data_IF_190379632618
#
_entry.id   IF_190379632618
#
_cell.length_a   1.000
_cell.length_b   1.000
_cell.length_c   1.000
_cell.angle_alpha   90.00
_cell.angle_beta   90.00
_cell.angle_gamma   90.00
#
_symmetry.space_group_name_H-M   'P 1'
#
loop_
_entity.id
_entity.type
_entity.pdbx_description
1 polymer ?
#
# COMPACT_ATOMS: atom_id res chain seq x y z
N UNK A 1 4.53 34.23 -15.31
CA UNK A 1 3.78 33.20 -14.42
C UNK A 1 4.58 31.71 -15.55
N UNK A 2 5.33 31.58 -15.84
CA UNK A 2 5.52 30.18 -16.23
C UNK A 2 4.95 28.89 -16.21
N UNK A 3 4.41 28.34 -17.02
CA UNK A 3 3.34 27.49 -16.47
C UNK A 3 4.68 25.73 -16.49
N UNK A 4 4.27 25.24 -15.49
CA UNK A 4 5.13 24.78 -14.76
C UNK A 4 4.11 23.26 -15.57
N UNK A 5 4.88 22.97 -16.72
CA UNK A 5 4.20 21.65 -18.30
C UNK A 5 4.10 20.39 -16.54
N UNK A 6 3.36 20.06 -16.48
CA UNK A 6 3.25 18.88 -15.67
C UNK A 6 3.30 17.95 -16.88
N UNK A 7 4.41 17.05 -17.61
CA UNK A 7 4.31 15.97 -18.31
C UNK A 7 3.43 14.92 -17.75
N UNK A 8 2.03 15.09 -18.52
CA UNK A 8 1.38 13.48 -18.05
C UNK A 8 2.04 12.69 -18.81
N UNK A 9 2.89 11.58 -18.01
CA UNK A 9 3.21 11.00 -18.44
C UNK A 9 2.01 10.03 -19.22
N UNK A 10 1.92 8.70 -20.36
CA UNK A 10 1.00 8.33 -20.30
C UNK A 10 0.84 6.86 -19.23
N UNK A 11 -0.47 6.84 -19.29
CA UNK A 11 -0.25 5.59 -18.35
C UNK A 11 -0.04 3.96 -18.67
N UNK A 12 0.80 2.96 -17.70
CA UNK A 12 1.81 2.14 -17.94
C UNK A 12 0.53 0.96 -18.58
N UNK A 13 1.05 0.01 -19.31
CA UNK A 13 0.44 -0.98 -19.91
C UNK A 13 -0.27 -1.80 -18.58
N UNK A 14 -1.17 -2.09 -18.31
CA UNK A 14 -1.48 -2.79 -17.44
C UNK A 14 -0.93 -4.42 -17.79
N UNK A 15 -0.09 -4.55 -16.72
CA UNK A 15 0.36 -6.23 -16.54
C UNK A 15 -0.44 -6.95 -15.47
N UNK A 16 -0.95 -8.24 -16.16
CA UNK A 16 -1.42 -9.04 -15.35
C UNK A 16 -0.93 -9.95 -14.51
N UNK A 17 -2.01 -10.27 -13.19
CA UNK A 17 -1.39 -10.49 -12.16
C UNK A 17 -1.03 -9.67 -10.94
N UNK A 18 -0.22 -8.08 -11.67
CA UNK A 18 0.35 -7.40 -11.07
C UNK A 18 -0.79 -6.62 -9.82
N UNK A 19 -0.50 -6.54 -8.76
CA UNK A 19 -1.09 -6.39 -7.35
C UNK A 19 -0.46 -4.99 -6.85
N UNK A 20 -1.25 -3.70 -6.52
CA UNK A 20 -0.81 -2.96 -5.43
C UNK A 20 -1.67 -3.24 -4.04
N UNK A 21 -0.82 -3.28 -3.21
CA UNK A 21 -0.93 -3.34 -1.37
C UNK A 21 -1.10 -2.17 -0.91
N UNK A 22 -2.29 -1.35 -0.62
CA UNK A 22 -2.38 0.19 -0.01
C UNK A 22 -2.37 -0.17 1.80
N UNK A 23 -1.59 -1.15 2.49
CA UNK A 23 -2.24 -0.96 3.55
C UNK A 23 -2.33 0.02 4.75
N UNK A 24 -3.37 0.06 5.66
CA UNK A 24 -3.74 1.89 6.53
C UNK A 24 -4.42 1.39 7.44
N UNK A 25 -4.66 2.41 8.67
CA UNK A 25 -6.14 2.17 9.34
C UNK A 25 -7.02 2.72 8.82
N UNK A 26 -6.95 3.42 8.10
CA UNK A 26 -8.41 4.09 7.17
C UNK A 26 -9.47 4.33 8.33
N UNK A 27 -9.31 5.77 9.15
CA UNK A 27 -9.58 5.97 9.94
C UNK A 27 -9.92 7.54 9.83
N UNK A 28 -11.01 8.14 8.93
CA UNK A 28 -11.66 7.54 7.80
C UNK A 28 -10.52 7.51 6.62
N UNK A 29 -11.03 6.30 5.92
CA UNK A 29 -10.26 6.83 4.27
C UNK A 29 -11.08 8.43 3.59
N UNK A 30 -9.82 8.62 2.89
CA UNK A 30 -9.86 9.60 2.14
C UNK A 30 -9.52 10.19 1.05
N UNK A 31 -9.58 10.78 -0.12
CA UNK A 31 -8.91 11.22 -1.46
C UNK A 31 -7.52 11.14 -1.51
N UNK A 32 -6.61 11.56 -0.63
CA UNK A 32 -5.11 11.38 -0.31
C UNK A 32 -4.64 10.05 -0.45
N UNK A 33 -5.55 9.04 -0.20
CA UNK A 33 -5.30 7.71 -0.03
C UNK A 33 -5.67 6.96 -1.97
N UNK A 34 -7.34 7.36 -2.47
CA UNK A 34 -7.94 6.63 -3.40
C UNK A 34 -6.68 7.76 -4.86
N UNK A 35 -5.83 9.04 -4.50
CA UNK A 35 -5.50 9.46 -5.19
C UNK A 35 -3.64 8.66 -5.54
N UNK A 36 -3.45 7.98 -4.16
CA UNK A 36 -1.99 7.73 -4.38
C UNK A 36 -2.75 6.34 -4.95
N UNK A 37 -3.52 5.80 -4.51
CA UNK A 37 -3.26 3.98 -4.89
C UNK A 37 -3.71 4.30 -6.41
N UNK A 38 -4.91 5.48 -7.13
CA UNK A 38 -4.72 5.45 -8.12
C UNK A 38 -3.67 5.62 -9.23
N UNK A 39 -2.62 6.82 -8.39
CA UNK A 39 -1.70 7.19 -9.84
C UNK A 39 -0.55 6.14 -9.33
N UNK A 40 -0.34 5.12 -8.31
CA UNK A 40 1.26 4.42 -8.20
C UNK A 40 0.05 3.16 -8.93
N UNK A 41 -1.27 2.57 -9.42
CA UNK A 41 -1.96 1.73 -10.47
C UNK A 41 -1.29 2.31 -12.02
N UNK A 42 -1.80 3.80 -11.72
CA UNK A 42 -1.64 3.80 -13.74
C UNK A 42 -0.03 4.02 -14.19
N UNK A 43 0.39 4.65 -13.25
CA UNK A 43 2.25 4.65 -13.18
C UNK A 43 3.29 3.33 -13.44
N UNK A 44 2.29 2.77 -12.86
CA UNK A 44 3.32 1.19 -12.42
C UNK A 44 2.61 0.02 -13.41
N UNK A 45 1.35 0.45 -13.91
CA UNK A 45 0.35 -0.93 -15.13
C UNK A 45 -0.42 -1.72 -13.88
N UNK A 46 -0.14 -1.17 -12.53
CA UNK A 46 -0.84 -2.62 -11.70
C UNK A 46 -2.21 -3.02 -12.45
N UNK A 47 -2.77 -4.01 -12.11
CA UNK A 47 -4.12 -4.56 -12.43
C UNK A 47 -4.80 -4.19 -11.61
N UNK A 48 -4.89 -4.60 -10.46
CA UNK A 48 -5.71 -4.02 -9.05
C UNK A 48 -4.88 -3.23 -8.26
N UNK A 49 -5.58 -2.36 -7.38
CA UNK A 49 -4.84 -2.28 -5.67
C UNK A 49 -5.72 -2.68 -4.39
N UNK A 50 -5.19 -3.18 -3.67
CA UNK A 50 -6.00 -4.09 -2.57
C UNK A 50 -5.63 -3.22 -1.40
N UNK A 51 -6.62 -2.39 -0.48
CA UNK A 51 -7.08 -1.64 0.25
C UNK A 51 -6.77 -2.92 1.74
N UNK A 52 -6.14 -2.65 2.50
CA UNK A 52 -6.03 -3.96 3.95
C UNK A 52 -6.52 -2.88 5.00
N UNK A 53 -7.91 -2.46 5.52
CA UNK A 53 -7.73 -2.06 7.01
C UNK A 53 -6.61 -2.89 8.22
N UNK A 54 -5.86 -2.04 8.76
CA UNK A 54 -5.18 -2.86 9.84
C UNK A 54 -6.60 -3.44 10.46
N UNK A 55 -5.91 -4.45 11.77
CA UNK A 55 -6.83 -4.83 12.68
C UNK A 55 -6.25 -3.65 13.83
N UNK A 56 -5.25 -4.01 14.18
CA UNK A 56 -4.39 -3.45 15.28
C UNK A 56 -3.10 -2.81 15.07
N UNK A 57 -3.14 -1.78 14.02
CA UNK A 57 -1.73 -0.65 13.78
C UNK A 57 -0.80 -0.88 15.54
N UNK A 58 0.25 -1.98 15.36
CA UNK A 58 1.31 -1.55 15.76
C UNK A 58 1.96 -0.18 16.88
N UNK A 59 1.58 0.98 16.22
CA UNK A 59 1.79 2.54 16.95
C UNK A 59 0.75 2.75 17.42
N UNK A 60 -0.93 2.42 17.03
CA UNK A 60 -2.07 2.88 18.07
C UNK A 60 -2.49 2.16 19.47
N UNK A 61 -1.41 1.92 20.12
CA UNK A 61 -2.32 1.28 21.33
C UNK A 61 -3.09 1.44 22.41
N UNK A 62 -3.13 2.43 22.20
CA UNK A 62 -3.54 4.18 23.16
C UNK A 62 -4.48 4.87 22.51
N UNK A 63 -4.81 4.83 21.37
CA UNK A 63 -6.22 5.77 20.59
C UNK A 63 -6.83 4.68 19.87
N UNK A 64 -7.95 4.85 20.71
CA UNK A 64 -9.11 3.76 19.85
C UNK A 64 -9.58 4.45 18.43
N UNK A 65 -9.22 3.61 17.44
CA UNK A 65 -9.23 3.72 16.01
C UNK A 65 -11.08 3.77 15.94
N UNK A 66 -11.76 3.93 14.99
CA UNK A 66 -13.48 3.40 14.82
C UNK A 66 -13.01 1.78 14.72
N UNK A 67 -14.35 0.79 15.15
CA UNK A 67 -14.40 -0.59 14.45
C UNK A 67 -13.88 -0.97 13.84
N UNK A 68 -13.29 -1.97 13.26
CA UNK A 68 -12.52 -2.66 11.74
C UNK A 68 -13.85 -2.19 10.90
N UNK A 69 -14.99 -3.01 12.09
CA UNK A 69 -15.95 -3.19 10.28
C UNK A 69 -16.35 -2.11 10.42
N UNK A 70 -16.71 -0.95 10.58
CA UNK A 70 -17.16 0.65 10.43
C UNK A 70 -15.77 0.98 9.18
N UNK A 71 -14.48 1.00 9.65
CA UNK A 71 -13.65 1.28 8.73
C UNK A 71 -13.86 0.63 7.31
N UNK A 72 -13.69 -0.85 7.30
CA UNK A 72 -13.76 -1.77 5.96
C UNK A 72 -15.29 -1.19 5.21
N UNK A 73 -15.98 -0.52 5.83
CA UNK A 73 -17.30 -0.20 5.72
C UNK A 73 -17.41 1.10 4.77
N UNK A 74 -16.49 2.26 5.13
CA UNK A 74 -16.19 3.10 4.44
C UNK A 74 -15.08 2.92 3.38
N UNK A 75 -13.96 2.32 3.48
CA UNK A 75 -13.26 1.53 2.54
C UNK A 75 -14.33 1.46 1.11
N UNK A 76 -15.36 0.36 1.56
CA UNK A 76 -15.83 -0.21 0.85
C UNK A 76 -16.51 0.76 0.00
N UNK A 77 -17.40 1.51 0.83
CA UNK A 77 -17.76 2.85 -0.29
C UNK A 77 -17.06 3.55 -1.17
N UNK A 78 -15.51 4.01 -0.28
CA UNK A 78 -14.92 5.08 -0.99
C UNK A 78 -14.67 4.47 -2.38
N UNK A 79 -14.03 2.90 -2.34
CA UNK A 79 -13.67 2.59 -3.73
C UNK A 79 -14.73 1.71 -4.32
N UNK A 80 -16.11 2.13 -3.98
CA UNK A 80 -17.10 1.39 -4.85
C UNK A 80 -17.28 1.52 -6.61
N UNK A 81 -16.67 2.60 -7.10
CA UNK A 81 -16.57 3.38 -8.31
C UNK A 81 -15.25 2.91 -9.35
N UNK A 82 -14.46 2.41 -8.48
CA UNK A 82 -13.16 2.20 -9.16
C UNK A 82 -13.25 0.61 -9.19
N UNK A 83 -13.20 -0.06 -10.50
CA UNK A 83 -13.45 -1.37 -10.47
C UNK A 83 -12.34 -2.15 -9.96
N UNK A 84 -11.06 -1.27 -10.20
CA UNK A 84 -9.64 -2.04 -10.05
C UNK A 84 -8.88 -1.33 -8.89
N UNK A 85 -10.29 -1.03 -7.88
CA UNK A 85 -9.61 -1.14 -6.79
C UNK A 85 -10.67 -2.04 -6.08
N UNK A 86 -9.84 -3.34 -4.59
CA UNK A 86 -10.82 -3.92 -4.04
C UNK A 86 -10.42 -3.64 -2.50
N UNK A 87 -11.46 -4.16 -1.56
CA UNK A 87 -10.68 -4.55 0.04
C UNK A 87 -9.79 -5.90 -0.05
N UNK A 88 -9.42 -5.77 1.08
CA UNK A 88 -8.55 -7.20 1.84
C UNK A 88 -9.18 -7.22 3.20
N UNK A 89 -10.04 -7.52 3.67
CA UNK A 89 -10.05 -7.69 5.25
C UNK A 89 -9.01 -8.82 6.12
N UNK A 90 -7.91 -9.41 5.27
CA UNK A 90 -7.11 -10.37 5.68
C UNK A 90 -6.49 -10.09 7.31
N UNK A 91 -6.14 -8.92 7.50
CA UNK A 91 -5.54 -8.49 8.72
C UNK A 91 -6.67 -8.50 9.49
N UNK A 92 -7.88 -7.96 9.76
CA UNK A 92 -8.80 -8.27 10.31
C UNK A 92 -9.18 -9.60 10.62
N UNK A 93 -9.42 -10.26 9.55
CA UNK A 93 -9.65 -11.48 9.81
C UNK A 93 -8.22 -12.62 10.75
N UNK A 94 -7.66 -12.37 10.49
CA UNK A 94 -6.25 -12.93 11.17
C UNK A 94 -6.37 -12.30 12.45
N UNK A 95 -6.52 -11.00 12.79
CA UNK A 95 -6.22 -10.50 14.26
C UNK A 95 -5.57 -10.07 14.93
N UNK A 96 -5.51 -9.76 15.94
CA UNK A 96 -3.93 -9.24 16.68
C UNK A 96 -3.22 -8.27 15.82
N UNK A 97 -2.00 -7.89 15.91
CA UNK A 97 -1.37 -7.23 15.43
C UNK A 97 -0.81 -7.17 13.96
N UNK A 98 -1.16 -6.04 13.11
CA UNK A 98 -1.39 -5.72 12.01
C UNK A 98 0.39 -5.70 11.54
N UNK A 99 1.53 -6.57 10.80
CA UNK A 99 2.97 -6.72 10.02
C UNK A 99 2.34 -6.66 8.54
N UNK A 100 3.01 -6.13 8.12
CA UNK A 100 2.86 -5.89 6.62
C UNK A 100 3.28 -6.72 5.57
N UNK A 101 4.59 -7.51 6.67
CA UNK A 101 5.61 -8.41 6.04
C UNK A 101 5.00 -9.82 6.19
N UNK A 102 3.86 -10.20 6.85
CA UNK A 102 3.21 -11.16 7.32
C UNK A 102 1.80 -11.18 5.91
N UNK A 103 1.52 -9.68 5.84
CA UNK A 103 0.51 -9.66 4.87
C UNK A 103 0.86 -10.20 3.57
N UNK A 104 1.93 -9.33 3.51
CA UNK A 104 3.02 -9.27 2.15
C UNK A 104 2.87 -11.38 1.49
N UNK A 105 3.39 -11.99 2.39
CA UNK A 105 3.64 -13.21 2.56
C UNK A 105 2.34 -14.05 1.98
N UNK A 106 1.20 -13.96 3.26
CA UNK A 106 -0.14 -14.32 2.94
C UNK A 106 -0.77 -14.10 1.67
N UNK A 107 -0.53 -12.87 0.89
CA UNK A 107 -0.93 -12.39 0.08
C UNK A 107 -0.08 -13.50 -1.04
N UNK A 108 1.00 -13.32 -1.07
CA UNK A 108 1.72 -14.09 -2.35
C UNK A 108 1.26 -15.59 -2.39
N UNK A 109 1.09 -15.96 -1.16
CA UNK A 109 1.17 -17.83 -1.20
C UNK A 109 -0.58 -17.68 -1.64
N UNK A 110 -1.13 -16.75 -1.55
CA UNK A 110 -2.54 -16.82 -2.00
C UNK A 110 -2.06 -17.38 -3.42
N UNK A 111 -1.83 -16.15 -4.14
CA UNK A 111 -1.32 -16.28 -5.49
C UNK A 111 -0.83 -17.43 -5.95
N UNK A 112 0.50 -17.86 -4.70
CA UNK A 112 0.89 -19.31 -5.28
C UNK A 112 0.26 -20.26 -5.75
N UNK A 113 -0.76 -20.21 -4.56
CA UNK A 113 -1.86 -21.37 -4.43
C UNK A 113 -2.72 -21.57 -5.62
N UNK A 114 -3.23 -20.41 -6.12
CA UNK A 114 -4.23 -20.33 -7.21
C UNK A 114 -3.07 -20.57 -8.38
N UNK A 115 -1.84 -20.77 -8.63
CA UNK A 115 -0.97 -21.28 -9.84
C UNK A 115 -0.19 -20.03 -10.42
N UNK A 116 -0.04 -19.09 -9.69
CA UNK A 116 0.32 -17.56 -10.02
C UNK A 116 1.52 -17.46 -9.85
N UNK A 117 2.23 -16.19 -10.25
CA UNK A 117 3.69 -15.75 -9.56
C UNK A 117 3.25 -14.76 -8.86
N UNK A 118 3.61 -14.28 -7.86
CA UNK A 118 3.33 -13.04 -6.93
C UNK A 118 3.79 -12.21 -7.66
N UNK A 119 3.23 -10.79 -7.44
CA UNK A 119 3.69 -9.69 -9.10
C UNK A 119 2.74 -8.67 -7.41
N UNK A 120 3.47 -8.36 -6.63
CA UNK A 120 2.72 -7.23 -5.35
C UNK A 120 3.96 -6.26 -5.63
N UNK A 121 3.04 -5.02 -5.26
CA UNK A 121 3.75 -3.85 -5.22
C UNK A 121 3.10 -3.13 -3.79
N UNK A 122 4.10 -2.80 -2.64
CA UNK A 122 3.57 -2.13 -1.77
C UNK A 122 3.51 -0.71 -1.71
N UNK A 123 2.78 0.08 -1.66
CA UNK A 123 2.38 1.36 -1.82
C UNK A 123 2.18 1.69 -0.98
N UNK A 124 3.14 3.22 -0.40
CA UNK A 124 3.85 3.77 0.60
C UNK A 124 3.47 5.64 -0.02
N UNK A 125 3.02 6.08 1.14
CA UNK A 125 3.37 7.46 1.08
C UNK A 125 4.65 7.46 1.71
N UNK A 126 5.33 8.89 1.11
CA UNK A 126 6.85 9.30 1.40
C UNK A 126 7.12 9.78 2.58
N UNK A 127 5.96 9.92 3.42
CA UNK A 127 6.24 10.35 4.97
C UNK A 127 6.19 8.83 5.74
N UNK A 128 6.02 7.95 5.07
CA UNK A 128 6.34 6.53 5.92
C UNK A 128 7.27 5.75 5.83
N UNK A 129 8.12 5.91 4.39
CA UNK A 129 9.82 5.57 4.06
C UNK A 129 10.17 5.20 5.15
N UNK A 130 10.72 6.50 5.88
CA UNK A 130 11.73 6.19 7.05
C UNK A 130 11.61 5.57 8.24
N UNK A 131 10.09 5.27 8.61
CA UNK A 131 9.76 4.57 9.63
C UNK A 131 10.27 3.18 8.61
N UNK A 132 10.45 2.62 7.61
CA UNK A 132 10.15 0.97 7.16
C UNK A 132 11.59 0.52 7.63
N UNK A 133 13.14 0.79 7.87
CA UNK A 133 13.63 0.08 8.44
C UNK A 133 13.64 -0.40 9.52
N UNK A 134 12.18 0.41 10.30
CA UNK A 134 12.08 0.08 12.01
C UNK A 134 10.60 -0.78 11.95
N UNK A 135 10.43 -1.49 10.65
CA UNK A 135 9.15 -2.17 10.80
C UNK A 135 9.07 -3.66 11.15
N UNK A 136 8.47 -4.36 11.50
CA UNK A 136 8.69 -6.01 11.61
C UNK A 136 9.14 -6.83 10.30
N UNK A 137 10.20 -7.03 10.76
CA UNK A 137 11.08 -7.99 9.36
C UNK A 137 11.25 -7.17 7.88
N UNK A 138 12.07 -6.16 8.34
CA UNK A 138 12.01 -4.61 6.71
C UNK A 138 12.82 -6.11 5.50
N UNK A 139 13.78 -6.34 5.76
CA UNK A 139 14.89 -7.49 4.71
C UNK A 139 13.51 -8.48 4.11
N UNK A 140 12.88 -9.35 5.16
CA UNK A 140 11.84 -10.03 4.11
C UNK A 140 10.72 -9.25 3.31
N UNK A 141 10.18 -8.20 4.07
CA UNK A 141 9.22 -7.18 3.33
C UNK A 141 9.89 -6.65 1.87
N UNK A 142 11.00 -6.16 1.83
CA UNK A 142 11.72 -5.61 0.82
C UNK A 142 12.26 -6.83 -0.13
N UNK A 143 12.30 -7.90 0.13
CA UNK A 143 12.46 -9.37 -0.35
C UNK A 143 11.63 -10.02 -0.98
N UNK A 144 10.82 -9.82 0.00
CA UNK A 144 9.01 -10.12 -0.65
C UNK A 144 8.12 -9.46 -1.83
N UNK A 145 8.14 -8.25 -1.86
CA UNK A 145 7.62 -7.32 -2.45
C UNK A 145 8.48 -6.19 -3.59
N UNK A 146 7.55 -5.27 -4.22
CA UNK A 146 8.48 -4.00 -4.78
C UNK A 146 7.81 -3.42 -3.73
N UNK A 147 8.49 -1.80 -3.97
CA UNK A 147 7.88 -0.75 -2.94
C UNK A 147 7.80 0.16 -3.62
N UNK A 148 6.92 0.82 -3.80
CA UNK A 148 5.88 2.06 -4.47
C UNK A 148 6.35 3.18 -3.30
N UNK A 149 6.78 4.48 -3.38
CA UNK A 149 6.61 5.62 -3.01
C UNK A 149 5.90 6.54 -3.65
N UNK A 150 4.43 6.88 -2.95
CA UNK A 150 3.81 8.20 -3.31
C UNK A 150 4.37 9.55 -2.88
N UNK A 151 4.93 10.41 -3.91
CA UNK A 151 5.37 11.81 -3.10
C UNK A 151 4.04 12.36 -3.22
N UNK A 152 4.05 13.01 -1.46
CA UNK A 152 3.62 14.17 -1.33
C UNK A 152 3.81 15.70 -1.27
N UNK A 153 2.92 16.48 -1.55
CA UNK A 153 3.23 17.87 -1.57
C UNK A 153 3.51 18.37 -0.19
N UNK A 154 4.79 19.28 0.14
CA UNK A 154 5.56 19.99 1.30
C UNK A 154 5.95 18.42 2.24
N UNK A 155 6.13 17.36 1.38
CA UNK A 155 7.03 16.38 2.19
C UNK A 155 8.63 16.50 1.61
N UNK A 156 9.26 16.39 1.63
CA UNK A 156 11.00 16.03 0.68
C UNK A 156 10.70 14.92 0.38
N UNK A 157 11.37 14.81 -1.22
CA UNK A 157 11.73 13.39 -1.94
C UNK A 157 12.35 12.54 -0.88
N UNK A 158 12.01 11.04 -0.81
CA UNK A 158 12.62 10.48 0.22
C UNK A 158 14.22 10.08 -0.79
N UNK A 159 15.17 10.33 0.70
CA UNK A 159 16.44 9.71 0.56
C UNK A 159 16.63 8.18 -0.32
N UNK A 160 16.55 8.07 -1.01
CA UNK A 160 16.94 6.09 -1.92
C UNK A 160 18.33 6.05 -1.35
N UNK A 161 19.22 7.16 -1.38
CA UNK A 161 20.40 5.95 -1.17
C UNK A 161 20.27 6.13 0.08
N UNK A 162 20.06 6.78 1.54
CA UNK A 162 20.15 6.40 2.47
C UNK A 162 19.03 5.03 2.51
N UNK A 163 18.24 4.74 2.26
CA UNK A 163 17.25 3.80 2.22
C UNK A 163 17.85 2.56 1.75
N UNK A 164 18.20 2.39 0.99
CA UNK A 164 19.42 1.54 0.10
C UNK A 164 20.54 1.21 0.79
N UNK A 165 21.15 1.87 1.47
CA UNK A 165 22.40 1.44 2.87
C UNK A 165 21.50 0.94 3.80
N UNK A 166 20.13 1.48 4.53
CA UNK A 166 19.81 0.53 5.68
C UNK A 166 19.07 -0.39 5.25
N UNK A 167 18.22 -0.68 4.07
CA UNK A 167 17.81 -2.00 3.72
C UNK A 167 17.79 -2.36 2.16
N UNK A 168 19.12 -2.49 1.73
CA UNK A 168 19.20 -3.39 0.11
C UNK A 168 18.06 -4.21 -0.33
N UNK A 169 17.95 -3.62 -1.69
CA UNK A 169 16.93 -4.65 -2.46
C UNK A 169 16.28 -3.43 -3.33
#
# INVERSE_FOLDING_TARGET
MTPVAGSIRPPARVRAGSIGVMGGTFDPIHIGHLAAAEEAREALGLERVLFIPNATPPFKLDGAAAPAGDRVAMVRLAIAANPAFEVSEAEIERGGVSYTADTIEALADAERQAGRVPELTLILSAETLPDLPGWHEPARLVAACRIAVVPREGYPAPDLEWLHRQLPG
#
